data_IF_971868955145
#
_entry.id   IF_971868955145
#
_cell.length_a   1.000
_cell.length_b   1.000
_cell.length_c   1.000
_cell.angle_alpha   90.00
_cell.angle_beta   90.00
_cell.angle_gamma   90.00
#
_symmetry.space_group_name_H-M   'P 1'
#
loop_
_entity.id
_entity.type
_entity.pdbx_description
1 polymer ?
#
# COMPACT_ATOMS: atom_id res chain seq x y z
N UNK A 1 18.45 16.33 6.30
CA UNK A 1 17.59 17.46 5.74
C UNK A 1 17.78 18.33 4.57
N UNK A 2 17.47 17.95 3.63
CA UNK A 2 17.67 18.39 2.30
C UNK A 2 16.56 19.38 1.68
N UNK A 3 17.19 20.83 1.05
CA UNK A 3 16.05 21.71 0.75
C UNK A 3 16.13 21.35 -0.46
N UNK A 4 14.96 21.97 -1.24
CA UNK A 4 15.00 21.84 -2.63
C UNK A 4 14.13 23.07 -2.74
N UNK A 5 14.06 24.08 -3.85
CA UNK A 5 12.98 25.24 -3.89
C UNK A 5 12.49 24.32 -5.05
N UNK A 6 11.50 24.61 -5.39
CA UNK A 6 10.32 24.06 -6.43
C UNK A 6 9.57 25.97 -6.93
N UNK A 7 9.13 25.56 -8.37
CA UNK A 7 8.15 26.52 -8.84
C UNK A 7 6.85 26.15 -9.15
N UNK A 8 5.68 26.68 -8.63
CA UNK A 8 4.26 26.51 -9.18
C UNK A 8 3.95 27.45 -8.53
N UNK A 9 2.14 27.93 -9.87
CA UNK A 9 1.14 28.99 -9.97
C UNK A 9 1.09 29.02 -8.57
N UNK A 10 0.47 30.63 -8.69
CA UNK A 10 0.19 31.08 -7.43
C UNK A 10 -1.41 30.33 -7.15
N UNK A 11 -2.33 29.95 -8.06
CA UNK A 11 -3.38 29.69 -6.95
C UNK A 11 -3.34 28.38 -6.87
N UNK A 12 -2.29 27.27 -7.11
CA UNK A 12 -2.04 26.05 -7.05
C UNK A 12 -1.38 25.83 -5.16
N UNK A 13 -0.58 27.18 -5.15
CA UNK A 13 0.32 28.00 -3.76
C UNK A 13 -0.70 27.99 -2.62
N UNK A 14 -1.55 28.42 -3.05
CA UNK A 14 -2.40 29.38 -2.17
C UNK A 14 -3.42 28.31 -1.93
N UNK A 15 -3.81 27.41 -2.71
CA UNK A 15 -4.41 26.15 -2.54
C UNK A 15 -4.05 24.98 -1.06
N UNK A 16 -2.61 24.77 -1.35
CA UNK A 16 -1.77 23.92 -0.94
C UNK A 16 -1.57 24.64 0.75
N UNK A 17 -1.48 26.10 0.84
CA UNK A 17 -1.41 27.03 2.10
C UNK A 17 -2.63 27.52 2.86
N UNK A 18 -3.30 27.19 2.10
CA UNK A 18 -4.85 27.18 2.97
C UNK A 18 -4.75 26.02 3.61
N UNK A 19 -4.58 24.90 2.94
CA UNK A 19 -4.79 23.50 3.82
C UNK A 19 -3.40 23.51 4.94
N UNK A 20 -2.30 24.09 5.12
CA UNK A 20 -1.21 23.90 5.86
C UNK A 20 -1.63 24.84 6.87
N UNK A 21 -2.51 25.99 6.60
CA UNK A 21 -2.97 27.04 7.59
C UNK A 21 -3.96 26.34 8.40
N UNK A 22 -4.81 25.54 7.86
CA UNK A 22 -6.26 24.92 8.20
C UNK A 22 -5.53 23.54 9.23
N UNK A 23 -4.74 22.98 8.85
CA UNK A 23 -4.30 21.74 9.53
C UNK A 23 -3.07 22.11 10.67
N UNK A 24 -3.00 23.35 10.62
CA UNK A 24 -1.35 23.73 11.22
C UNK A 24 -0.05 23.02 11.26
N UNK A 25 0.12 23.00 9.78
CA UNK A 25 1.47 22.16 9.69
C UNK A 25 2.21 23.37 8.54
N UNK A 26 3.84 22.83 8.29
CA UNK A 26 4.52 23.88 7.18
C UNK A 26 3.76 23.57 5.78
N UNK A 27 3.85 24.23 5.15
CA UNK A 27 4.08 24.18 3.69
C UNK A 27 4.39 22.52 3.21
N UNK A 28 6.27 22.27 3.43
CA UNK A 28 6.69 21.63 3.11
C UNK A 28 6.12 19.89 3.89
N UNK A 29 5.59 20.48 4.54
CA UNK A 29 4.90 19.02 5.30
C UNK A 29 3.80 18.66 4.70
N UNK A 30 3.16 19.49 4.49
CA UNK A 30 1.61 19.36 3.35
C UNK A 30 1.88 18.31 1.98
N UNK A 31 3.10 19.23 1.27
CA UNK A 31 4.44 18.54 0.06
C UNK A 31 4.49 17.49 0.32
N UNK A 32 5.41 16.60 1.58
CA UNK A 32 6.02 15.40 1.94
C UNK A 32 4.70 14.73 2.10
N UNK A 33 4.00 14.93 2.86
CA UNK A 33 2.31 14.26 2.81
C UNK A 33 1.49 13.86 1.92
N UNK A 34 1.23 14.58 0.23
CA UNK A 34 0.43 14.22 -0.33
C UNK A 34 1.90 13.81 -1.56
N UNK A 35 3.18 13.98 -1.85
CA UNK A 35 3.97 13.02 -2.36
C UNK A 35 4.11 11.61 -1.95
N UNK A 36 3.89 11.05 -0.64
CA UNK A 36 4.04 10.05 -0.11
C UNK A 36 2.86 9.13 -0.41
N UNK A 37 1.46 9.98 -0.77
CA UNK A 37 0.36 9.34 -1.34
C UNK A 37 0.61 9.26 -2.45
N UNK A 38 0.83 9.81 -3.23
CA UNK A 38 0.99 9.55 -4.80
C UNK A 38 2.39 8.29 -4.82
N UNK A 39 3.48 8.34 -4.61
CA UNK A 39 4.28 7.15 -4.47
C UNK A 39 3.90 5.92 -4.23
N UNK A 40 2.93 6.08 -3.02
CA UNK A 40 2.11 4.63 -2.67
C UNK A 40 1.25 4.14 -3.82
N UNK A 41 0.59 5.18 -4.03
CA UNK A 41 -0.66 5.16 -5.07
C UNK A 41 -0.08 4.36 -6.69
N UNK A 42 1.27 5.31 -6.65
CA UNK A 42 2.11 5.08 -7.97
C UNK A 42 2.76 3.44 -8.46
N UNK A 43 3.06 3.40 -7.07
CA UNK A 43 3.61 1.85 -6.35
C UNK A 43 2.35 0.79 -6.81
N UNK A 44 1.43 0.82 -5.84
CA UNK A 44 0.17 -0.14 -5.68
C UNK A 44 -0.19 -0.38 -7.27
N UNK A 45 -0.40 0.74 -7.85
CA UNK A 45 -0.76 0.86 -9.74
C UNK A 45 -0.04 -0.38 -9.87
N UNK A 46 1.57 -0.08 -10.03
CA UNK A 46 2.37 -0.90 -10.69
C UNK A 46 2.40 -2.42 -10.46
N UNK A 47 1.87 -2.57 -8.92
CA UNK A 47 1.50 -3.85 -8.62
C UNK A 47 0.29 -4.50 -8.88
N UNK A 48 -0.75 -3.88 -8.91
CA UNK A 48 -2.20 -4.18 -9.65
C UNK A 48 -1.90 -4.19 -10.86
N UNK A 49 -1.57 -3.78 -11.97
CA UNK A 49 -0.60 -3.56 -13.12
C UNK A 49 -0.24 -4.87 -13.39
N UNK A 50 0.65 -5.26 -12.71
CA UNK A 50 1.56 -6.42 -12.71
C UNK A 50 1.01 -7.49 -12.27
N UNK A 51 0.00 -7.41 -11.64
CA UNK A 51 -0.99 -8.88 -11.46
C UNK A 51 -1.85 -8.78 -12.77
N UNK A 52 -2.99 -8.17 -12.75
CA UNK A 52 -3.46 -7.85 -14.17
C UNK A 52 -2.99 -8.38 -15.33
N UNK A 53 -1.88 -8.28 -15.63
CA UNK A 53 -0.60 -8.51 -16.66
C UNK A 53 -0.46 -10.40 -16.56
N UNK A 54 -0.04 -10.46 -15.00
CA UNK A 54 0.52 -11.64 -15.31
C UNK A 54 -0.29 -13.13 -14.75
N UNK A 55 -1.19 -12.08 -13.88
CA UNK A 55 -1.64 -13.53 -13.02
C UNK A 55 -2.87 -13.20 -13.91
N UNK A 56 -3.57 -14.77 -14.33
CA UNK A 56 -5.12 -15.02 -14.81
C UNK A 56 -5.88 -14.70 -13.48
N UNK A 57 -7.17 -14.33 -13.99
CA UNK A 57 -8.41 -14.95 -13.81
C UNK A 57 -8.18 -16.11 -12.73
N UNK A 58 -8.43 -16.46 -11.68
CA UNK A 58 -8.91 -17.31 -10.92
C UNK A 58 -10.12 -18.09 -11.39
N UNK A 59 -10.49 -19.51 -11.43
CA UNK A 59 -11.72 -19.96 -11.61
C UNK A 59 -12.70 -19.79 -11.00
N UNK A 60 -13.84 -19.25 -10.84
CA UNK A 60 -14.70 -19.45 -10.00
C UNK A 60 -14.91 -20.77 -9.11
N UNK A 61 -15.02 -21.48 -9.58
CA UNK A 61 -14.31 -23.17 -9.10
C UNK A 61 -13.20 -22.82 -7.62
N UNK A 62 -11.88 -22.24 -8.64
CA UNK A 62 -10.73 -22.06 -7.40
C UNK A 62 -11.07 -21.05 -6.38
N UNK A 63 -11.59 -19.90 -6.50
CA UNK A 63 -12.24 -18.88 -5.90
C UNK A 63 -13.30 -19.06 -4.93
N UNK A 64 -13.93 -20.17 -5.24
CA UNK A 64 -15.37 -20.77 -3.79
C UNK A 64 -14.51 -21.59 -3.36
N UNK A 65 -13.36 -22.41 -3.92
CA UNK A 65 -12.61 -23.02 -2.53
C UNK A 65 -12.19 -21.97 -1.73
N UNK A 66 -11.22 -21.18 -2.23
CA UNK A 66 -10.44 -20.13 -1.62
C UNK A 66 -11.23 -19.30 -0.46
N UNK A 67 -12.36 -18.88 -0.69
CA UNK A 67 -13.16 -18.56 -0.06
C UNK A 67 -14.41 -19.17 0.83
N UNK A 68 -14.22 -20.59 0.99
CA UNK A 68 -14.39 -21.76 1.81
C UNK A 68 -13.46 -21.60 2.94
N UNK A 69 -12.12 -21.72 2.98
CA UNK A 69 -11.10 -21.71 4.00
C UNK A 69 -10.90 -20.48 4.65
N UNK A 70 -11.29 -19.30 3.91
CA UNK A 70 -11.24 -18.36 4.86
C UNK A 70 -12.88 -18.07 5.64
N UNK A 71 -13.84 -18.55 5.71
CA UNK A 71 -15.09 -18.44 6.27
C UNK A 71 -15.24 -19.33 7.21
N UNK A 72 -14.36 -21.12 7.15
CA UNK A 72 -14.58 -22.18 7.46
C UNK A 72 -13.74 -22.29 7.93
N UNK A 73 -12.20 -21.94 8.07
CA UNK A 73 -10.91 -22.32 8.42
C UNK A 73 -10.84 -23.93 9.46
N UNK A 74 -10.78 -25.06 8.17
CA UNK A 74 -10.53 -26.68 9.14
C UNK A 74 -9.20 -26.37 9.79
N UNK A 75 -9.06 -25.60 10.31
CA UNK A 75 -7.52 -25.11 11.48
C UNK A 75 -7.72 -26.23 12.51
N UNK A 76 -7.50 -27.36 12.66
CA UNK A 76 -7.31 -28.12 14.00
C UNK A 76 -5.84 -27.12 15.11
N UNK A 77 -6.94 -26.47 16.01
CA UNK A 77 -5.59 -25.77 16.55
C UNK A 77 -4.50 -26.00 16.91
N UNK A 78 -4.16 -27.51 16.71
CA UNK A 78 -3.10 -27.87 17.11
C UNK A 78 -2.20 -28.41 16.27
N UNK A 79 -3.15 -28.22 14.51
CA UNK A 79 -2.44 -28.56 13.32
C UNK A 79 -1.90 -27.46 12.78
N UNK A 80 -0.72 -27.04 13.12
CA UNK A 80 -0.28 -25.95 12.69
C UNK A 80 1.00 -24.58 13.63
N UNK A 81 1.83 -24.11 13.03
CA UNK A 81 3.26 -24.10 13.95
C UNK A 81 2.60 -22.66 13.34
N UNK A 82 3.16 -21.43 14.42
CA UNK A 82 3.26 -20.43 13.75
C UNK A 82 4.84 -19.70 13.30
N UNK A 83 4.47 -19.74 12.06
CA UNK A 83 6.00 -19.26 11.64
C UNK A 83 6.50 -17.86 11.42
N UNK A 84 7.79 -17.27 11.85
CA UNK A 84 8.03 -15.90 12.10
C UNK A 84 8.31 -15.76 10.44
N UNK A 85 8.51 -14.44 10.26
CA UNK A 85 9.29 -13.96 8.84
C UNK A 85 10.43 -13.70 9.08
N UNK A 86 11.33 -13.83 9.84
CA UNK A 86 12.79 -14.63 9.79
C UNK A 86 13.13 -16.07 9.56
N UNK A 87 12.07 -17.04 9.88
CA UNK A 87 11.76 -18.39 9.13
C UNK A 87 11.96 -18.61 7.71
N UNK A 88 11.19 -18.02 7.48
CA UNK A 88 10.77 -17.65 5.92
C UNK A 88 12.02 -17.00 4.72
N UNK A 89 12.49 -16.16 5.51
CA UNK A 89 13.46 -15.23 4.71
C UNK A 89 14.93 -16.23 4.84
N UNK A 90 15.03 -16.94 6.19
CA UNK A 90 16.26 -17.71 5.90
C UNK A 90 16.18 -19.21 5.34
N UNK A 91 14.78 -19.67 4.93
CA UNK A 91 14.64 -20.57 4.09
C UNK A 91 14.58 -21.85 4.91
N UNK A 92 14.20 -22.13 6.12
CA UNK A 92 14.35 -22.85 7.17
C UNK A 92 12.69 -23.29 7.96
N UNK A 93 12.11 -23.60 6.94
CA UNK A 93 10.40 -24.59 7.11
C UNK A 93 10.61 -25.73 7.62
#
# INVERSE_FOLDING_TARGET
MIRKSITIDEAEYEKLNNIAHREKISFSEVIRKAMNIYINQYEDISLVEYIKKNCGYVSDEEEKELLSWIDEPDLDPNEGSELTIEQIIKGNL
#
